data_IF_757890213836
#
_entry.id   IF_757890213836
#
_cell.length_a   1.000
_cell.length_b   1.000
_cell.length_c   1.000
_cell.angle_alpha   90.00
_cell.angle_beta   90.00
_cell.angle_gamma   90.00
#
_symmetry.space_group_name_H-M   'P 1'
#
loop_
_entity.id
_entity.type
_entity.pdbx_description
1 polymer ?
#
# COMPACT_ATOMS: atom_id res chain seq x y z
N UNK A 1 2.49 -5.67 -18.74
CA UNK A 1 1.15 -5.02 -18.82
C UNK A 1 1.07 -3.46 -19.30
N UNK A 2 1.60 -2.89 -18.82
CA UNK A 2 1.97 -1.05 -19.06
C UNK A 2 2.44 -0.71 -20.16
N UNK A 3 3.21 -1.17 -20.39
CA UNK A 3 4.27 -1.41 -21.71
C UNK A 3 3.04 -1.63 -23.09
N UNK A 4 2.75 -2.52 -22.86
CA UNK A 4 1.35 -3.37 -23.94
C UNK A 4 0.22 -2.35 -24.01
N UNK A 5 -0.19 -2.23 -22.98
CA UNK A 5 -1.20 -1.03 -22.94
C UNK A 5 -0.86 0.38 -23.55
N UNK A 6 0.24 1.04 -23.13
CA UNK A 6 0.99 2.35 -24.01
C UNK A 6 0.95 1.91 -25.45
N UNK A 7 1.71 0.94 -25.69
CA UNK A 7 1.97 0.89 -27.10
C UNK A 7 0.62 0.68 -27.89
N UNK A 8 -0.54 -0.31 -27.27
CA UNK A 8 -1.65 -0.05 -28.10
C UNK A 8 -1.95 1.15 -28.01
N UNK A 9 -2.59 1.93 -27.22
CA UNK A 9 -2.68 3.23 -27.03
C UNK A 9 -2.42 4.63 -28.35
N UNK A 10 -0.52 4.14 -28.28
CA UNK A 10 0.30 4.86 -29.15
C UNK A 10 0.15 4.82 -30.75
N UNK A 11 -0.18 3.24 -30.74
CA UNK A 11 -0.66 2.67 -31.98
C UNK A 11 -1.98 2.79 -32.47
N UNK A 12 -2.94 3.91 -31.77
CA UNK A 12 -4.16 3.95 -31.58
C UNK A 12 -5.23 2.67 -31.98
N UNK A 13 -4.80 1.51 -31.76
CA UNK A 13 -5.51 -0.03 -31.95
C UNK A 13 -6.54 0.55 -31.20
N UNK A 14 -6.66 1.36 -29.40
CA UNK A 14 -7.52 1.39 -28.50
C UNK A 14 -7.12 2.58 -28.21
N UNK A 15 -8.45 3.16 -27.56
CA UNK A 15 -8.49 4.34 -26.51
C UNK A 15 -8.55 3.93 -25.43
N UNK A 16 -7.28 5.02 -24.41
CA UNK A 16 -7.50 4.78 -23.36
C UNK A 16 -8.48 4.14 -22.14
N UNK A 17 -10.18 4.54 -22.69
CA UNK A 17 -10.96 4.84 -21.65
C UNK A 17 -11.99 2.98 -22.63
N UNK A 18 -11.21 2.43 -23.76
CA UNK A 18 -11.76 0.95 -23.71
C UNK A 18 -10.81 0.04 -23.26
N UNK A 19 -9.88 0.21 -22.25
CA UNK A 19 -9.14 -0.42 -21.63
C UNK A 19 -9.48 -0.35 -20.12
N UNK A 20 -9.38 -2.10 -19.53
CA UNK A 20 -9.47 -1.92 -18.28
C UNK A 20 -8.36 -3.15 -17.45
N UNK A 21 -8.23 -2.60 -16.30
CA UNK A 21 -6.72 -3.47 -15.70
C UNK A 21 -7.58 -4.14 -14.70
N UNK A 22 -7.96 -5.36 -14.69
CA UNK A 22 -9.07 -5.92 -13.28
C UNK A 22 -7.78 -6.70 -12.35
N UNK A 23 -7.72 -6.82 -11.20
CA UNK A 23 -7.53 -7.25 -10.08
C UNK A 23 -8.15 -7.41 -8.76
N UNK A 24 -7.39 -8.53 -8.11
CA UNK A 24 -8.29 -9.23 -6.98
C UNK A 24 -8.52 -8.60 -5.80
N UNK A 25 -6.96 -8.06 -5.48
CA UNK A 25 -7.02 -6.89 -4.26
C UNK A 25 -6.51 -5.63 -4.76
N UNK A 26 -6.85 -4.44 -3.74
CA UNK A 26 -6.43 -3.35 -3.87
C UNK A 26 -5.13 -3.10 -3.76
N UNK A 27 -4.15 -3.91 -3.12
CA UNK A 27 -2.72 -4.00 -3.08
C UNK A 27 -2.18 -3.91 -4.56
N UNK A 28 -3.12 -4.67 -5.16
CA UNK A 28 -2.13 -5.03 -6.81
C UNK A 28 -2.40 -3.79 -7.55
N UNK A 29 -3.53 -2.71 -7.06
CA UNK A 29 -3.61 -1.75 -8.07
C UNK A 29 -2.40 -0.67 -7.80
N UNK A 30 -1.25 -0.86 -7.02
CA UNK A 30 -0.27 0.62 -6.59
C UNK A 30 0.92 0.24 -7.78
N UNK A 31 1.05 -1.06 -8.08
CA UNK A 31 2.43 -1.10 -8.85
C UNK A 31 2.02 -0.75 -10.33
N UNK A 32 0.36 -0.98 -11.38
CA UNK A 32 0.40 -0.47 -12.12
C UNK A 32 0.23 1.03 -11.61
N UNK A 33 -0.41 1.71 -10.85
CA UNK A 33 -0.27 3.27 -10.15
C UNK A 33 1.15 3.72 -10.82
N UNK A 34 2.11 3.34 -10.13
CA UNK A 34 3.25 3.43 -10.23
C UNK A 34 3.91 3.88 -11.72
N UNK A 35 3.81 2.29 -12.40
CA UNK A 35 4.01 2.24 -13.85
C UNK A 35 3.04 3.11 -14.95
N UNK A 36 2.01 3.54 -14.73
CA UNK A 36 1.41 4.05 -15.43
C UNK A 36 1.31 5.48 -15.43
N UNK A 37 2.37 6.11 -13.84
CA UNK A 37 2.76 7.65 -13.84
C UNK A 37 3.58 7.65 -14.47
N UNK A 38 4.97 6.47 -14.47
CA UNK A 38 6.08 6.69 -14.56
C UNK A 38 6.17 6.57 -16.26
N UNK A 39 5.27 6.25 -16.75
CA UNK A 39 4.98 5.46 -18.53
C UNK A 39 3.85 6.86 -19.26
N UNK A 40 3.77 8.00 -18.36
CA UNK A 40 2.70 9.05 -18.30
C UNK A 40 1.41 8.42 -18.97
N UNK A 41 1.12 7.55 -18.99
CA UNK A 41 -0.10 6.98 -19.40
C UNK A 41 -1.64 7.31 -18.17
N UNK A 42 -2.69 7.85 -18.96
CA UNK A 42 -3.74 8.32 -17.95
C UNK A 42 -4.28 7.20 -17.64
N UNK A 43 -4.32 7.35 -15.88
CA UNK A 43 -5.51 6.00 -15.71
C UNK A 43 -6.57 6.60 -14.64
N UNK A 44 -7.33 6.02 -14.45
CA UNK A 44 -8.43 5.94 -13.48
C UNK A 44 -8.53 5.02 -12.44
N UNK A 45 -8.72 5.24 -11.08
CA UNK A 45 -9.24 3.90 -9.85
C UNK A 45 -10.07 4.00 -9.96
N UNK A 46 -11.27 2.72 -10.05
CA UNK A 46 -12.54 3.04 -9.68
C UNK A 46 -12.94 2.29 -8.20
N UNK A 47 -13.62 2.61 -7.21
CA UNK A 47 -14.37 1.67 -6.29
C UNK A 47 -13.08 1.48 -5.14
N UNK A 48 -11.83 2.48 -4.84
CA UNK A 48 -11.16 1.88 -4.46
C UNK A 48 -10.40 3.71 -3.93
N UNK A 49 -9.95 4.09 -3.10
CA UNK A 49 -8.98 5.24 -2.73
C UNK A 49 -7.81 4.57 -3.10
N UNK A 50 -7.33 5.93 -3.86
CA UNK A 50 -5.72 5.88 -4.06
C UNK A 50 -4.74 5.59 -3.07
N UNK A 51 -3.75 4.69 -3.19
CA UNK A 51 -2.56 4.09 -2.07
C UNK A 51 -1.94 4.95 -1.58
N UNK A 52 -1.50 6.42 -1.70
CA UNK A 52 -1.32 7.67 -0.96
C UNK A 52 -2.51 8.33 -0.26
N UNK A 53 -3.79 8.33 -0.41
CA UNK A 53 -4.52 8.53 0.38
C UNK A 53 -4.71 7.69 1.50
N UNK A 54 -4.28 6.57 1.79
CA UNK A 54 -4.44 6.02 2.71
C UNK A 54 -4.22 5.80 4.24
N UNK A 55 -4.60 6.20 4.97
CA UNK A 55 -4.24 6.52 6.47
C UNK A 55 -3.13 6.15 6.80
N UNK A 56 -2.86 4.82 6.39
CA UNK A 56 -1.96 4.12 6.97
C UNK A 56 -0.38 4.47 6.19
N UNK A 57 -0.32 4.87 4.95
CA UNK A 57 0.30 5.30 3.65
C UNK A 57 0.72 6.73 4.67
N UNK A 58 -0.33 7.72 4.64
CA UNK A 58 0.18 9.35 5.02
C UNK A 58 0.83 9.08 6.87
N UNK A 59 0.46 8.25 7.30
CA UNK A 59 1.17 7.88 9.08
C UNK A 59 2.46 7.40 8.92
N UNK A 60 2.68 6.41 8.13
CA UNK A 60 4.19 6.15 7.79
C UNK A 60 4.46 6.75 6.87
N UNK A 61 4.26 7.75 6.09
CA UNK A 61 4.95 8.72 5.40
C UNK A 61 5.60 9.93 6.25
N UNK A 62 4.42 10.18 7.28
CA UNK A 62 4.84 11.40 8.09
C UNK A 62 5.50 10.96 8.89
N UNK A 63 6.21 9.67 9.46
CA UNK A 63 7.24 9.36 10.36
C UNK A 63 8.49 9.74 9.61
N UNK A 64 8.08 9.36 8.00
CA UNK A 64 9.24 9.45 7.46
C UNK A 64 10.26 10.90 6.97
N UNK A 65 8.95 11.62 7.00
CA UNK A 65 9.38 13.12 6.68
C UNK A 65 9.59 13.82 7.98
N UNK A 66 9.33 13.06 9.27
CA UNK A 66 9.87 14.25 10.42
C UNK A 66 11.63 13.48 10.84
N UNK A 67 11.48 12.24 10.59
CA UNK A 67 12.58 11.40 10.60
C UNK A 67 13.72 12.63 9.68
N UNK A 68 13.31 12.61 8.42
CA UNK A 68 14.19 13.67 7.53
C UNK A 68 14.00 15.00 8.02
N UNK A 69 13.29 15.64 8.30
CA UNK A 69 13.61 16.79 8.63
C UNK A 69 12.22 17.32 9.62
N UNK A 70 12.18 17.40 10.72
CA UNK A 70 11.90 17.61 12.05
C UNK A 70 11.13 18.93 12.39
N UNK A 71 11.19 19.60 10.82
CA UNK A 71 10.47 21.01 11.04
C UNK A 71 9.67 20.77 10.16
N UNK A 72 9.18 19.80 9.35
CA UNK A 72 7.78 19.61 8.90
C UNK A 72 6.89 19.80 9.69
N UNK A 73 5.99 20.57 10.49
CA UNK A 73 5.11 20.87 11.34
C UNK A 73 3.96 19.73 10.92
N UNK A 74 3.34 19.56 10.09
CA UNK A 74 2.42 19.10 9.48
C UNK A 74 2.37 17.62 9.36
N UNK A 75 3.53 17.10 9.09
CA UNK A 75 4.03 15.42 9.41
C UNK A 75 4.18 15.40 10.76
N UNK A 76 4.79 16.00 11.78
CA UNK A 76 5.37 15.96 13.07
C UNK A 76 3.83 16.39 13.90
N UNK A 77 2.99 17.04 13.69
CA UNK A 77 1.77 16.93 14.12
C UNK A 77 0.57 15.33 14.31
N UNK A 78 0.76 14.87 12.57
CA UNK A 78 0.64 13.43 12.96
C UNK A 78 1.29 12.43 13.43
N UNK A 79 2.71 12.33 12.91
CA UNK A 79 3.18 11.32 14.14
C UNK A 79 3.14 11.58 15.63
N UNK A 80 3.58 12.47 15.65
CA UNK A 80 3.53 12.87 17.93
C UNK A 80 2.57 11.86 18.25
N UNK A 81 1.05 12.21 17.86
CA UNK A 81 0.01 11.12 18.30
C UNK A 81 0.07 9.74 17.45
N UNK A 82 0.22 9.72 16.29
CA UNK A 82 -0.22 8.19 15.81
C UNK A 82 1.25 7.16 15.77
N UNK A 83 0.35 6.04 17.01
CA UNK A 83 -0.45 5.62 17.65
C UNK A 83 -0.50 6.78 19.06
N UNK A 84 -1.63 6.73 19.71
CA UNK A 84 -1.94 7.64 20.59
C UNK A 84 -0.81 7.66 22.45
N UNK A 85 0.00 8.75 22.12
CA UNK A 85 0.50 8.66 23.14
C UNK A 85 0.06 9.57 24.61
N UNK A 86 -0.84 9.81 24.60
CA UNK A 86 -1.81 11.07 25.46
C UNK A 86 -1.33 12.54 25.72
N UNK A 87 -0.93 12.45 24.16
CA UNK A 87 -0.29 13.73 23.93
C UNK A 87 -1.61 14.32 23.51
N UNK A 88 -2.49 14.98 24.29
CA UNK A 88 -3.82 15.73 23.53
C UNK A 88 -3.77 16.97 22.48
N UNK A 89 -4.73 17.13 22.21
CA UNK A 89 -4.98 18.39 21.19
C UNK A 89 -4.48 19.71 21.95
N UNK A 90 -4.60 19.84 23.07
CA UNK A 90 -4.42 21.26 23.77
C UNK A 90 -3.20 21.63 24.06
N UNK A 91 -2.59 20.72 24.43
CA UNK A 91 -1.16 20.40 24.90
C UNK A 91 -0.36 20.80 23.23
N UNK A 92 -0.89 19.96 22.65
CA UNK A 92 0.00 20.89 20.72
C UNK A 92 -0.12 22.10 20.45
N UNK A 93 -1.56 22.85 20.66
CA UNK A 93 -2.07 24.05 20.49
C UNK A 93 -1.39 25.01 21.39
N UNK A 94 -0.78 24.39 22.89
CA UNK A 94 -0.35 25.05 23.36
C UNK A 94 1.38 25.66 23.11
N UNK A 95 1.74 23.88 22.59
CA UNK A 95 3.35 23.81 22.05
C UNK A 95 3.27 24.90 20.96
N UNK A 96 2.41 24.82 19.87
CA UNK A 96 2.18 25.54 18.71
C UNK A 96 2.39 27.51 18.77
N UNK A 97 1.51 27.87 19.99
CA UNK A 97 1.27 28.98 20.43
C UNK A 97 2.91 29.51 20.58
N UNK A 98 3.43 28.77 21.64
CA UNK A 98 4.73 29.24 22.22
C UNK A 98 5.82 29.16 21.29
N UNK A 99 5.35 28.32 19.91
CA UNK A 99 6.34 28.06 19.21
C UNK A 99 6.61 29.80 18.57
N UNK A 100 5.49 29.90 18.20
CA UNK A 100 4.96 31.18 17.15
C UNK A 100 5.63 32.60 18.17
N UNK A 101 5.09 32.41 19.72
CA UNK A 101 5.70 33.57 20.72
C UNK A 101 7.39 33.71 20.73
N UNK A 102 7.79 32.63 20.62
CA UNK A 102 9.39 32.45 21.22
C UNK A 102 10.19 32.57 19.37
N UNK A 103 9.34 32.76 18.22
CA UNK A 103 9.85 32.56 17.42
C UNK A 103 10.70 31.06 16.41
N UNK A 104 10.33 30.28 17.07
CA UNK A 104 11.44 28.57 17.26
C UNK A 104 10.62 27.59 16.76
N UNK A 105 10.85 26.63 15.86
CA UNK A 105 10.20 25.60 15.49
C UNK A 105 9.54 24.73 16.55
N UNK A 106 7.92 24.33 16.31
CA UNK A 106 7.39 22.86 17.15
C UNK A 106 8.50 22.08 17.61
N UNK A 107 9.37 21.36 16.52
CA UNK A 107 10.53 20.95 17.13
C UNK A 107 11.39 21.36 18.15
N UNK A 108 11.49 22.48 18.40
CA UNK A 108 12.58 22.98 19.07
C UNK A 108 12.12 23.44 20.51
N UNK A 109 10.56 23.56 20.62
CA UNK A 109 9.97 23.61 21.22
C UNK A 109 9.73 22.68 22.38
N UNK A 110 8.91 21.86 21.68
CA UNK A 110 8.81 19.94 22.48
C UNK A 110 10.24 19.64 23.32
N UNK A 111 11.51 20.08 22.54
CA UNK A 111 12.59 20.04 23.46
C UNK A 111 12.87 20.56 24.59
N UNK A 112 12.60 21.15 24.79
CA UNK A 112 12.65 22.10 25.88
C UNK A 112 11.79 22.24 26.94
N UNK A 113 12.26 21.25 27.65
CA UNK A 113 11.58 21.10 28.75
C UNK A 113 10.95 21.74 29.98
N UNK A 114 12.07 22.84 30.07
CA UNK A 114 11.90 24.39 30.52
C UNK A 114 10.50 24.85 30.27
N UNK A 115 10.76 25.15 29.06
CA UNK A 115 9.65 25.74 28.27
C UNK A 115 8.38 24.84 28.47
N UNK A 116 8.44 23.55 28.25
CA UNK A 116 7.12 22.88 28.47
C UNK A 116 6.49 22.95 30.15
N UNK A 117 7.35 23.05 31.01
CA UNK A 117 7.03 23.52 32.18
C UNK A 117 6.41 24.08 32.68
N UNK A 118 7.11 25.85 32.28
CA UNK A 118 6.79 27.57 32.00
C UNK A 118 4.84 27.20 31.48
N UNK A 119 5.22 26.64 30.82
CA UNK A 119 3.48 26.31 29.51
C UNK A 119 2.92 25.48 30.44
N UNK A 120 2.90 25.10 31.66
CA UNK A 120 2.36 23.96 32.33
C UNK A 120 1.74 22.95 31.52
N UNK A 121 2.45 22.40 30.71
CA UNK A 121 2.01 20.86 29.98
C UNK A 121 1.84 20.05 31.16
N UNK A 122 1.16 18.98 31.24
CA UNK A 122 0.69 17.84 32.01
C UNK A 122 2.20 16.86 32.34
N UNK A 123 2.54 16.60 33.47
CA UNK A 123 4.08 16.22 33.44
C UNK A 123 4.17 14.82 32.51
N UNK A 124 2.99 13.81 32.41
CA UNK A 124 2.35 12.81 31.38
C UNK A 124 2.68 13.01 30.16
N UNK A 125 2.13 14.06 29.28
CA UNK A 125 2.51 14.63 28.21
C UNK A 125 4.09 15.09 27.86
N UNK A 126 4.42 15.72 28.49
CA UNK A 126 5.97 16.32 28.68
C UNK A 126 7.16 14.90 28.88
N UNK A 127 6.37 13.98 29.64
CA UNK A 127 7.00 12.77 29.16
C UNK A 127 6.67 11.94 27.86
N UNK A 128 5.71 11.91 27.89
CA UNK A 128 5.12 11.66 26.22
C UNK A 128 5.96 11.86 24.91
N UNK A 129 6.13 13.19 25.07
CA UNK A 129 6.55 14.16 24.02
C UNK A 129 8.47 13.74 24.01
N UNK A 130 9.02 13.49 25.23
CA UNK A 130 10.37 13.65 25.75
C UNK A 130 10.72 11.62 24.91
N UNK A 131 9.51 10.87 25.19
CA UNK A 131 9.98 9.39 24.53
C UNK A 131 9.43 9.61 22.79
N UNK A 132 8.95 10.43 22.36
CA UNK A 132 8.29 10.86 21.11
C UNK A 132 9.62 11.12 20.56
N UNK A 133 10.08 12.41 20.91
CA UNK A 133 11.63 12.63 20.55
C UNK A 133 12.49 11.91 20.46
N UNK A 134 13.07 11.13 21.79
CA UNK A 134 14.06 9.99 21.78
C UNK A 134 13.90 9.22 21.01
N UNK A 135 12.87 8.34 20.72
CA UNK A 135 12.40 7.87 18.87
C UNK A 135 12.62 8.38 18.11
N UNK A 136 12.57 9.41 17.68
CA UNK A 136 12.62 9.84 16.27
C UNK A 136 14.31 10.11 16.26
N UNK A 137 15.04 10.60 17.10
CA UNK A 137 16.08 10.96 16.91
C UNK A 137 16.95 9.57 16.66
N UNK A 138 16.64 8.52 17.42
CA UNK A 138 17.22 6.95 17.33
C UNK A 138 17.03 6.76 15.88
N UNK A 139 16.18 6.55 15.58
CA UNK A 139 15.24 6.84 13.50
C UNK A 139 16.49 7.73 12.81
N UNK A 140 16.77 8.83 13.02
CA UNK A 140 17.78 9.07 12.53
C UNK A 140 19.05 8.78 12.37
N UNK A 141 19.49 8.73 14.02
CA UNK A 141 20.83 8.11 13.74
C UNK A 141 20.81 6.84 12.59
N UNK A 142 19.99 6.11 12.70
CA UNK A 142 19.54 4.57 11.96
C UNK A 142 19.32 4.50 10.49
N UNK A 143 18.26 5.79 10.21
CA UNK A 143 18.24 6.07 8.93
C UNK A 143 19.91 6.15 7.88
N UNK A 144 20.70 6.98 8.88
CA UNK A 144 22.32 6.59 7.92
C UNK A 144 22.51 5.44 7.68
N UNK A 145 22.51 4.25 8.55
CA UNK A 145 23.17 3.20 8.38
C UNK A 145 22.71 2.04 8.34
N UNK A 146 21.39 2.38 7.97
CA UNK A 146 20.36 1.21 7.38
C UNK A 146 19.55 1.48 6.02
N UNK A 147 19.30 0.16 5.45
CA UNK A 147 18.41 0.38 3.76
C UNK A 147 17.19 1.12 4.71
N UNK A 148 16.47 1.87 3.74
CA UNK A 148 15.31 2.11 3.89
C UNK A 148 14.22 1.40 3.88
N UNK A 149 13.63 0.50 3.36
CA UNK A 149 12.33 -0.62 3.81
C UNK A 149 13.24 -1.45 5.13
N UNK A 150 14.59 -1.35 5.36
CA UNK A 150 14.56 -1.58 7.26
C UNK A 150 14.90 -1.05 8.29
N UNK A 151 14.63 0.75 7.92
CA UNK A 151 14.49 1.48 8.68
C UNK A 151 12.58 1.36 8.57
N UNK A 152 12.13 1.64 7.85
CA UNK A 152 10.97 1.76 7.72
C UNK A 152 10.20 0.27 8.49
N UNK A 153 10.74 -0.88 8.24
CA UNK A 153 10.16 -2.16 9.06
C UNK A 153 10.41 -1.69 10.55
N UNK A 154 12.05 -1.27 11.14
CA UNK A 154 12.18 -0.91 12.50
C UNK A 154 11.01 0.12 12.99
N UNK A 155 10.69 0.95 12.26
CA UNK A 155 9.79 2.31 12.87
C UNK A 155 8.56 1.82 13.06
N UNK A 156 7.40 0.85 11.81
CA UNK A 156 6.83 -0.14 12.21
C UNK A 156 6.72 -0.53 13.33
N UNK A 157 7.76 -1.32 13.80
CA UNK A 157 7.76 -2.28 15.44
C UNK A 157 7.85 -1.11 16.22
N UNK A 158 8.78 -0.30 16.25
CA UNK A 158 9.03 0.47 17.31
C UNK A 158 7.80 1.17 17.61
N UNK A 159 7.14 1.52 16.41
CA UNK A 159 5.78 2.19 16.68
C UNK A 159 4.29 1.60 16.97
N UNK A 160 4.62 0.13 17.33
CA UNK A 160 3.79 -0.57 17.42
C UNK A 160 2.64 -0.50 16.34
N UNK A 161 2.75 -0.28 15.37
CA UNK A 161 1.76 -0.06 14.23
C UNK A 161 0.50 -0.87 14.19
N UNK A 162 0.76 -2.25 13.82
CA UNK A 162 0.33 -3.38 13.90
C UNK A 162 -1.08 -3.40 14.83
N UNK A 163 -0.81 -2.66 15.94
CA UNK A 163 -1.44 -2.96 17.43
C UNK A 163 -2.66 -2.35 17.63
N UNK A 164 -1.77 -0.53 17.02
CA UNK A 164 -2.45 0.27 16.55
C UNK A 164 -3.68 -0.04 15.16
N UNK A 165 -3.32 -1.03 13.85
CA UNK A 165 -4.13 -1.29 13.30
C UNK A 165 -5.17 -1.78 14.24
N UNK A 166 -5.17 -3.34 14.80
CA UNK A 166 -5.97 -3.91 15.72
C UNK A 166 -6.74 -3.07 16.63
N UNK A 167 -6.25 -2.19 17.08
CA UNK A 167 -6.86 -1.20 18.02
C UNK A 167 -8.26 -0.36 17.66
N UNK A 168 -7.89 -0.05 15.98
CA UNK A 168 -8.61 0.47 15.20
C UNK A 168 -9.87 -0.21 14.44
N UNK A 169 -9.77 -1.58 14.44
CA UNK A 169 -10.40 -1.96 13.48
C UNK A 169 -11.16 -3.26 13.99
N UNK A 170 -12.14 -3.81 14.59
CA UNK A 170 -12.86 -4.62 15.13
C UNK A 170 -12.75 -5.86 14.05
N UNK A 171 -12.92 -5.89 13.05
CA UNK A 171 -13.25 -6.91 12.00
C UNK A 171 -11.89 -7.54 12.27
N UNK A 172 -11.70 -8.73 11.98
CA UNK A 172 -10.51 -9.68 11.19
C UNK A 172 -10.06 -9.58 9.78
N UNK A 173 -11.33 -9.14 9.15
CA UNK A 173 -10.75 -8.69 7.59
C UNK A 173 -10.32 -7.21 7.17
N UNK A 174 -11.00 -6.63 8.12
CA UNK A 174 -10.37 -4.86 7.80
C UNK A 174 -8.94 -4.98 8.78
N UNK A 175 -8.58 -5.33 9.49
CA UNK A 175 -7.47 -5.59 10.07
C UNK A 175 -6.38 -5.98 9.00
N UNK A 176 -6.35 -7.12 8.30
CA UNK A 176 -6.08 -7.81 7.16
C UNK A 176 -5.90 -6.78 6.14
N UNK A 177 -6.56 -6.46 5.69
CA UNK A 177 -6.92 -5.50 4.56
C UNK A 177 -6.03 -3.86 4.68
N UNK A 178 -6.14 -3.82 5.96
CA UNK A 178 -5.14 -2.21 6.44
C UNK A 178 -3.83 -2.57 6.23
N UNK A 179 -3.07 -3.78 7.42
CA UNK A 179 -2.11 -4.43 7.60
C UNK A 179 -0.75 -4.59 6.37
N UNK A 180 -2.18 -5.13 5.23
CA UNK A 180 -1.53 -5.13 3.61
C UNK A 180 -0.99 -4.21 2.80
N UNK A 181 -1.64 -3.26 3.18
CA UNK A 181 -1.45 -1.37 2.66
C UNK A 181 -0.14 -1.22 3.47
N UNK A 182 0.39 -1.73 5.10
CA UNK A 182 1.46 -1.57 5.13
C UNK A 182 2.67 -2.23 4.29
N UNK A 183 2.87 -3.36 4.80
CA UNK A 183 2.91 -4.20 3.86
C UNK A 183 3.77 -4.33 2.36
N UNK A 184 2.61 -3.44 1.53
CA UNK A 184 3.24 -3.05 0.38
C UNK A 184 3.93 -1.69 0.65
N UNK A 185 3.76 -0.98 1.49
CA UNK A 185 4.56 0.24 1.95
C UNK A 185 6.07 -0.28 1.78
N UNK A 186 6.39 -1.00 2.62
CA UNK A 186 7.36 -1.42 2.84
C UNK A 186 8.32 -2.56 1.95
N UNK A 187 7.27 -3.40 0.49
CA UNK A 187 7.62 -3.49 -0.25
C UNK A 187 8.31 -2.67 -1.54
N UNK A 188 8.09 -1.38 -1.14
CA UNK A 188 7.72 -0.41 -2.27
C UNK A 188 9.21 0.38 -1.37
N UNK A 189 9.85 0.12 -0.52
CA UNK A 189 11.12 0.80 -0.17
C UNK A 189 11.91 -0.14 -0.55
N UNK A 190 11.82 -1.49 -0.33
CA UNK A 190 12.52 -2.10 -0.76
C UNK A 190 13.07 -2.55 -2.66
N UNK A 191 11.44 -2.55 -3.57
CA UNK A 191 11.87 -2.33 -4.69
C UNK A 191 12.94 -1.02 -4.64
N UNK A 192 12.75 0.23 -4.36
CA UNK A 192 12.89 1.13 -4.56
C UNK A 192 14.92 1.01 -4.26
N UNK A 193 15.29 0.29 -3.33
CA UNK A 193 16.63 0.13 -2.70
C UNK A 193 17.24 -0.94 -3.95
N UNK A 194 16.37 -1.68 -4.31
CA UNK A 194 16.93 -2.70 -5.75
C UNK A 194 17.58 -1.85 -6.53
N UNK A 195 16.86 -0.67 -7.05
CA UNK A 195 16.66 0.51 -8.00
C UNK A 195 17.79 0.92 -8.32
N UNK A 196 17.55 1.81 -7.28
CA UNK A 196 18.39 3.02 -6.92
C UNK A 196 19.97 2.77 -6.60
N UNK A 197 21.24 3.09 -7.35
CA UNK A 197 22.28 3.09 -7.05
C UNK A 197 22.55 3.81 -5.67
N UNK A 198 21.99 4.94 -5.18
CA UNK A 198 22.38 5.40 -4.22
C UNK A 198 21.12 5.38 -2.88
N UNK A 199 20.63 4.21 -2.61
CA UNK A 199 18.89 4.52 -2.35
C UNK A 199 18.63 4.99 -0.75
N UNK A 200 18.70 6.61 -0.39
CA UNK A 200 18.52 7.40 0.08
C UNK A 200 17.30 7.52 0.92
N UNK A 201 17.02 7.55 2.39
CA UNK A 201 15.23 7.95 3.00
C UNK A 201 15.09 9.08 1.84
N UNK A 202 15.87 10.69 1.80
CA UNK A 202 15.48 12.00 0.92
C UNK A 202 14.60 11.65 -0.08
N UNK A 203 15.45 10.68 -1.02
CA UNK A 203 15.22 9.99 -2.35
C UNK A 203 13.93 9.62 -2.55
N UNK A 204 13.52 8.48 -1.62
CA UNK A 204 12.53 7.81 -0.90
C UNK A 204 11.29 8.67 -1.38
N UNK A 205 11.63 9.71 -0.30
CA UNK A 205 10.28 10.46 0.58
C UNK A 205 10.17 11.46 -0.88
N UNK A 206 11.05 11.74 -1.49
CA UNK A 206 10.86 12.89 -2.50
C UNK A 206 9.88 11.98 -3.72
N UNK A 207 10.35 10.80 -4.34
CA UNK A 207 9.48 9.78 -4.90
C UNK A 207 8.25 10.05 -4.86
N UNK A 208 7.91 9.31 -3.04
CA UNK A 208 6.41 9.12 -3.23
C UNK A 208 5.77 10.76 -3.13
N UNK A 209 6.21 11.86 -2.30
CA UNK A 209 5.61 13.13 -2.96
C UNK A 209 5.35 13.44 -3.77
N UNK A 210 6.14 12.90 -5.15
CA UNK A 210 5.71 13.73 -6.69
C UNK A 210 4.19 12.87 -7.03
N UNK A 211 4.03 11.58 -6.51
CA UNK A 211 3.67 10.65 -6.73
C UNK A 211 2.08 10.93 -6.51
N UNK A 212 2.35 11.34 -5.01
CA UNK A 212 1.21 11.89 -4.69
C UNK A 212 0.40 12.91 -5.05
N UNK A 213 1.25 14.13 -5.45
CA UNK A 213 0.49 15.41 -6.06
C UNK A 213 -0.05 14.94 -7.06
N UNK A 214 0.63 14.05 -8.01
CA UNK A 214 -0.21 13.26 -9.36
C UNK A 214 -1.51 12.82 -9.10
N UNK A 215 -1.84 12.65 -7.81
CA UNK A 215 -2.94 11.79 -7.36
C UNK A 215 -4.15 12.58 -6.80
N UNK A 216 -3.99 14.20 -6.83
CA UNK A 216 -4.87 14.79 -6.50
C UNK A 216 -5.93 14.76 -7.38
N UNK A 217 -7.31 15.35 -6.65
CA UNK A 217 -8.55 15.41 -7.29
C UNK A 217 -8.52 16.61 -8.70
N UNK A 218 -7.96 17.25 -8.59
CA UNK A 218 -8.39 18.48 -9.82
C UNK A 218 -7.63 17.80 -11.49
N UNK A 219 -6.62 16.71 -11.14
CA UNK A 219 -5.87 16.06 -12.34
C UNK A 219 -7.11 14.99 -12.80
N UNK A 220 -7.53 14.28 -12.00
CA UNK A 220 -8.65 13.47 -12.06
C UNK A 220 -9.85 13.29 -12.68
N UNK A 221 -10.30 14.42 -12.63
CA UNK A 221 -11.54 15.22 -13.00
C UNK A 221 -11.03 15.49 -14.68
N UNK A 222 -10.01 15.90 -15.11
CA UNK A 222 -9.52 16.34 -16.34
C UNK A 222 -9.21 14.54 -17.06
N UNK A 223 -8.60 13.86 -16.36
CA UNK A 223 -8.78 12.68 -16.84
C UNK A 223 -9.80 11.89 -17.54
N UNK A 224 -10.63 12.15 -16.20
CA UNK A 224 -12.09 11.31 -16.88
C UNK A 224 -12.40 11.90 -17.84
N UNK A 225 -12.14 13.25 -18.58
CA UNK A 225 -12.65 13.77 -19.74
C UNK A 225 -11.56 13.37 -20.73
N UNK A 226 -10.52 13.52 -20.46
CA UNK A 226 -9.56 13.09 -21.42
C UNK A 226 -9.72 11.64 -22.25
N UNK A 227 -9.86 10.78 -21.36
CA UNK A 227 -10.27 9.33 -21.69
C UNK A 227 -8.89 9.04 -20.87
N UNK A 228 -9.24 8.12 -20.03
CA UNK A 228 -8.17 7.44 -19.02
C UNK A 228 -8.02 5.74 -19.02
N UNK A 229 -6.91 4.95 -19.22
CA UNK A 229 -7.14 3.46 -18.54
C UNK A 229 -7.83 3.00 -17.23
N UNK A 230 -8.91 2.18 -17.01
CA UNK A 230 -8.96 1.97 -16.10
C UNK A 230 -8.84 0.95 -15.48
N UNK A 231 -8.52 1.66 -13.95
CA UNK A 231 -7.84 0.21 -13.12
C UNK A 231 -9.16 0.06 -12.08
N UNK A 232 -9.67 -1.72 -11.67
CA UNK A 232 -10.29 -1.34 -10.54
C UNK A 232 -10.53 -2.97 -9.85
N UNK A 233 -11.43 -3.32 -8.88
CA UNK A 233 -11.22 -4.62 -8.73
C UNK A 233 -12.30 -5.56 -9.65
N UNK A 234 -12.36 -7.02 -9.45
CA UNK A 234 -12.78 -7.98 -9.82
C UNK A 234 -14.66 -7.35 -9.89
N UNK A 235 -14.86 -7.41 -8.19
CA UNK A 235 -15.66 -6.67 -7.50
C UNK A 235 -16.69 -5.60 -8.54
N UNK A 236 -15.62 -4.31 -8.64
CA UNK A 236 -16.36 -2.83 -9.13
C UNK A 236 -16.32 -3.28 -10.85
N UNK A 237 -16.21 -4.23 -11.20
CA UNK A 237 -16.16 -4.48 -12.62
C UNK A 237 -17.51 -5.30 -12.81
N UNK A 238 -18.66 -5.48 -11.61
CA UNK A 238 -19.41 -6.28 -12.33
C UNK A 238 -21.18 -5.34 -12.61
N UNK A 239 -21.45 -6.28 -14.11
CA UNK A 239 -21.76 -5.28 -14.98
C UNK A 239 -21.32 -3.69 -16.01
N UNK A 240 -20.09 -3.69 -15.77
CA UNK A 240 -19.49 -2.79 -16.72
C UNK A 240 -19.09 -4.37 -17.86
N UNK A 241 -18.54 -3.36 -18.75
CA UNK A 241 -17.73 -4.51 -20.01
C UNK A 241 -16.98 -3.37 -20.96
N UNK A 242 -15.75 -3.84 -21.27
CA UNK A 242 -14.53 -3.51 -22.06
C UNK A 242 -14.12 -3.66 -23.31
N UNK A 243 -13.57 -3.13 -24.43
CA UNK A 243 -13.55 -3.69 -25.54
C UNK A 243 -11.57 -5.04 -25.17
N UNK A 244 -11.01 -4.41 -24.25
CA UNK A 244 -10.05 -4.87 -23.60
C UNK A 244 -9.56 -5.03 -22.30
N UNK A 245 -9.94 -6.06 -21.39
CA UNK A 245 -9.59 -6.40 -20.10
C UNK A 245 -8.23 -7.15 -19.97
N UNK A 246 -7.47 -6.36 -18.92
CA UNK A 246 -6.40 -7.28 -18.19
C UNK A 246 -6.22 -7.94 -17.42
N UNK A 247 -6.60 -8.93 -17.10
CA UNK A 247 -6.74 -9.27 -15.42
C UNK A 247 -5.19 -10.13 -15.18
N UNK A 248 -5.11 -9.71 -13.93
CA UNK A 248 -3.47 -9.72 -13.15
C UNK A 248 -3.77 -10.24 -11.83
N UNK A 249 -2.37 -10.92 -12.05
CA UNK A 249 -2.43 -11.84 -10.45
C UNK A 249 -3.01 -13.14 -10.52
N UNK A 250 -3.38 -13.62 -11.86
CA UNK A 250 -4.01 -15.12 -11.75
C UNK A 250 -2.91 -16.05 -11.04
N UNK A 251 -2.71 -16.08 -9.52
CA UNK A 251 -1.76 -16.72 -8.91
C UNK A 251 -2.78 -17.19 -7.59
N UNK A 252 -2.10 -18.30 -7.12
CA UNK A 252 -3.23 -18.41 -5.82
C UNK A 252 -2.61 -17.86 -4.58
N UNK A 253 -3.58 -17.46 -3.53
CA UNK A 253 -3.50 -16.77 -2.59
C UNK A 253 -4.33 -15.15 -3.39
N UNK A 254 -3.99 -14.85 -4.29
CA UNK A 254 -5.01 -13.88 -5.06
C UNK A 254 -6.01 -14.09 -5.67
N UNK A 255 -6.13 -14.91 -6.85
CA UNK A 255 -7.15 -15.20 -7.38
C UNK A 255 -7.10 -16.57 -7.45
N UNK A 256 -8.21 -18.00 -7.06
CA UNK A 256 -8.96 -17.47 -5.85
C UNK A 256 -8.03 -17.18 -4.25
N UNK A 257 -8.86 -16.34 -3.63
CA UNK A 257 -7.79 -15.38 -2.74
C UNK A 257 -7.58 -16.39 -1.32
N UNK A 258 -5.97 -15.98 -0.88
CA UNK A 258 -6.16 -16.90 0.34
C UNK A 258 -6.92 -17.48 1.46
N UNK A 259 -8.03 -16.65 1.87
CA UNK A 259 -8.95 -16.80 2.70
C UNK A 259 -10.08 -18.10 2.18
N UNK A 260 -10.16 -18.06 1.08
CA UNK A 260 -10.92 -18.97 0.07
C UNK A 260 -10.61 -20.62 0.36
N UNK A 261 -8.97 -20.42 -0.02
CA UNK A 261 -8.48 -21.45 -0.13
C UNK A 261 -8.44 -22.64 1.17
N UNK A 262 -8.13 -21.36 2.12
CA UNK A 262 -7.99 -21.86 3.53
C UNK A 262 -9.45 -22.35 4.01
N UNK A 263 -10.63 -21.97 3.30
CA UNK A 263 -11.67 -22.37 3.97
C UNK A 263 -12.07 -24.34 4.06
N UNK A 264 -12.50 -25.19 4.78
CA UNK A 264 -12.54 -26.27 4.72
C UNK A 264 -13.91 -26.90 3.94
N UNK A 265 -14.52 -25.66 3.15
CA UNK A 265 -15.93 -26.11 3.31
C UNK A 265 -15.22 -25.51 1.43
N UNK A 266 -15.83 -26.19 0.74
CA UNK A 266 -15.04 -26.05 -0.66
C UNK A 266 -15.53 -25.22 -1.68
N UNK A 267 -17.12 -24.50 -0.97
CA UNK A 267 -18.34 -23.36 -1.51
C UNK A 267 -17.16 -21.81 -2.00
N UNK A 268 -16.53 -21.71 -1.12
CA UNK A 268 -15.33 -20.29 -1.24
C UNK A 268 -14.45 -20.40 -2.24
N UNK A 269 -14.03 -21.46 -2.82
CA UNK A 269 -13.41 -21.41 -4.32
C UNK A 269 -14.45 -21.44 -5.38
N UNK A 270 -15.66 -21.74 -4.97
CA UNK A 270 -16.38 -21.81 -6.78
C UNK A 270 -16.85 -20.50 -6.50
N UNK A 271 -16.96 -20.18 -5.32
CA UNK A 271 -17.75 -18.59 -5.66
C UNK A 271 -16.68 -17.28 -6.03
N UNK A 272 -14.81 -17.31 -5.68
CA UNK A 272 -13.79 -17.32 -6.74
C UNK A 272 -13.78 -17.07 -7.99
N UNK A 273 -14.42 -18.76 -7.90
CA UNK A 273 -14.29 -19.19 -9.50
C UNK A 273 -15.33 -18.52 -10.27
N UNK A 274 -16.45 -17.82 -9.46
CA UNK A 274 -17.17 -17.29 -10.50
C UNK A 274 -17.65 -15.96 -10.30
N UNK A 275 -16.33 -14.81 -9.71
CA UNK A 275 -15.70 -14.01 -9.84
C UNK A 275 -14.68 -13.93 -11.05
N UNK A 276 -13.75 -14.83 -10.94
CA UNK A 276 -12.93 -15.44 -12.16
C UNK A 276 -13.34 -15.01 -13.55
N UNK A 277 -14.81 -15.86 -13.40
CA UNK A 277 -15.86 -15.93 -14.52
C UNK A 277 -16.46 -14.17 -15.33
N UNK A 278 -16.83 -13.61 -13.80
CA UNK A 278 -17.32 -12.64 -14.12
C UNK A 278 -16.48 -11.67 -14.56
N UNK A 279 -14.84 -12.03 -14.05
CA UNK A 279 -13.97 -10.82 -14.69
C UNK A 279 -13.57 -10.93 -16.38
N UNK A 280 -13.58 -12.46 -16.48
CA UNK A 280 -13.52 -12.77 -17.88
C UNK A 280 -14.57 -12.26 -18.98
N UNK A 281 -15.58 -12.39 -18.26
CA UNK A 281 -16.94 -12.09 -19.18
C UNK A 281 -17.17 -10.02 -19.47
N UNK A 282 -16.20 -9.57 -18.43
CA UNK A 282 -16.11 -8.33 -19.12
C UNK A 282 -15.39 -7.77 -20.48
N UNK A 283 -14.46 -8.83 -20.45
CA UNK A 283 -14.23 -8.16 -21.92
C UNK A 283 -14.50 -8.58 -23.28
N UNK A 284 -15.06 -7.57 -23.83
CA UNK A 284 -15.81 -7.98 -25.62
C UNK A 284 -14.77 -8.57 -26.52
N UNK A 285 -13.55 -7.79 -26.90
CA UNK A 285 -12.83 -8.25 -28.12
C UNK A 285 -11.08 -9.27 -27.37
N UNK A 286 -10.58 -8.16 -26.70
CA UNK A 286 -9.32 -8.94 -26.12
C UNK A 286 -9.32 -8.88 -24.52
N UNK A 287 -9.00 -10.33 -24.13
CA UNK A 287 -8.99 -10.56 -22.72
C UNK A 287 -7.28 -10.91 -22.60
N UNK A 288 -6.89 -10.52 -21.62
CA UNK A 288 -5.13 -10.95 -21.21
C UNK A 288 -5.00 -11.26 -19.68
N UNK A 289 -5.03 -12.71 -19.34
CA UNK A 289 -4.65 -12.78 -18.26
C UNK A 289 -3.28 -12.88 -18.13
N UNK A 290 -2.52 -12.80 -16.91
CA UNK A 290 -1.11 -12.38 -16.34
C UNK A 290 -1.00 -12.55 -14.53
N UNK A 291 0.31 -13.54 -14.67
CA UNK A 291 0.64 -13.71 -13.56
C UNK A 291 1.88 -13.39 -12.99
N UNK A 292 2.66 -13.29 -12.00
CA UNK A 292 4.14 -13.32 -11.57
C UNK A 292 4.38 -14.75 -11.29
N UNK A 293 5.83 -14.71 -11.68
CA UNK A 293 6.31 -16.23 -10.90
C UNK A 293 7.09 -15.83 -9.47
N UNK A 294 7.25 -14.52 -9.32
CA UNK A 294 7.93 -13.86 -7.53
C UNK A 294 7.05 -12.73 -7.36
N UNK A 295 6.66 -12.49 -5.96
CA UNK A 295 6.40 -11.22 -5.42
C UNK A 295 7.42 -10.72 -3.86
N UNK A 296 6.85 -9.50 -4.46
CA UNK A 296 7.75 -9.54 -2.93
C UNK A 296 6.77 -9.24 -1.77
N UNK A 297 7.40 -9.51 -1.04
CA UNK A 297 6.68 -10.47 0.66
C UNK A 297 7.53 -9.75 1.69
N UNK A 298 7.11 -8.51 2.66
CA UNK A 298 8.15 -7.72 3.46
C UNK A 298 9.97 -7.61 2.79
N UNK A 299 9.82 -7.11 1.68
CA UNK A 299 11.05 -6.84 0.95
C UNK A 299 11.65 -8.00 0.96
N UNK A 300 11.51 -9.18 0.72
CA UNK A 300 11.92 -10.57 0.29
C UNK A 300 10.96 -11.22 -0.98
N UNK A 301 11.87 -11.42 -1.98
CA UNK A 301 11.17 -12.07 -2.96
C UNK A 301 10.52 -13.48 -2.71
N UNK A 302 9.35 -14.23 -2.99
CA UNK A 302 8.82 -15.24 -2.93
C UNK A 302 8.52 -15.67 -4.02
N UNK A 303 8.42 -17.20 -4.10
CA UNK A 303 7.89 -17.59 -5.66
C UNK A 303 6.19 -17.40 -5.06
N UNK A 304 5.33 -17.52 -6.31
CA UNK A 304 4.01 -17.30 -6.17
C UNK A 304 3.83 -19.03 -6.85
N UNK A 305 2.08 -18.98 -6.90
CA UNK A 305 1.88 -20.47 -7.44
C UNK A 305 0.79 -19.75 -8.55
N UNK A 306 0.89 -20.09 -9.53
CA UNK A 306 -0.43 -20.22 -10.44
C UNK A 306 -1.65 -20.22 -10.42
N UNK A 307 -2.73 -19.14 -10.31
CA UNK A 307 -3.85 -19.90 -9.66
C UNK A 307 -4.70 -21.26 -10.86
N UNK A 308 -5.32 -22.01 -10.04
CA UNK A 308 -5.94 -23.23 -10.35
C UNK A 308 -6.89 -22.99 -12.01
N UNK A 309 -7.12 -21.59 -11.90
CA UNK A 309 -8.10 -21.30 -12.45
C UNK A 309 -7.80 -21.49 -14.02
N UNK A 310 -6.38 -20.89 -14.12
CA UNK A 310 -5.34 -21.19 -15.61
C UNK A 310 -5.24 -22.32 -16.20
N UNK A 311 -5.37 -23.40 -15.08
CA UNK A 311 -5.66 -24.66 -15.28
C UNK A 311 -7.18 -24.88 -15.51
N UNK A 312 -7.99 -24.95 -14.94
CA UNK A 312 -9.38 -25.12 -15.33
C UNK A 312 -10.00 -24.47 -16.73
N UNK A 313 -9.52 -23.40 -17.21
CA UNK A 313 -9.52 -22.98 -18.63
C UNK A 313 -8.39 -23.98 -19.67
N UNK A 314 -7.67 -24.63 -19.38
CA UNK A 314 -6.95 -24.99 -20.63
C UNK A 314 -6.98 -26.31 -20.22
N UNK A 315 -8.41 -27.10 -19.64
CA UNK A 315 -8.45 -28.21 -19.67
C UNK A 315 -7.54 -29.50 -19.06
N UNK A 316 -6.58 -28.47 -17.66
CA UNK A 316 -5.39 -29.04 -17.07
C UNK A 316 -5.42 -29.22 -15.92
N UNK A 317 -7.07 -29.36 -15.32
CA UNK A 317 -7.67 -29.06 -13.60
C UNK A 317 -6.86 -30.17 -12.93
N UNK A 318 -6.65 -31.00 -13.80
CA UNK A 318 -6.06 -32.31 -13.22
C UNK A 318 -4.20 -32.54 -12.90
N UNK A 319 -3.52 -30.91 -13.51
CA UNK A 319 -2.77 -31.48 -13.27
C UNK A 319 -1.77 -32.03 -11.97
N UNK A 320 -0.79 -33.08 -11.94
CA UNK A 320 -0.34 -33.57 -10.78
C UNK A 320 0.43 -32.25 -10.32
N UNK A 321 1.34 -31.48 -11.35
CA UNK A 321 2.21 -30.93 -10.65
C UNK A 321 1.49 -29.50 -9.99
N UNK A 322 0.57 -29.23 -10.08
CA UNK A 322 -0.63 -28.03 -9.32
C UNK A 322 -0.32 -29.02 -7.84
N UNK A 323 -1.48 -29.95 -7.88
CA UNK A 323 -0.89 -30.91 -6.74
C UNK A 323 -0.48 -31.08 -6.14
N UNK A 324 0.80 -31.19 -6.43
CA UNK A 324 2.22 -30.98 -6.03
C UNK A 324 3.01 -29.59 -5.48
N UNK A 325 2.89 -28.89 -6.54
CA UNK A 325 2.93 -27.06 -5.46
C UNK A 325 2.27 -26.94 -4.32
N UNK A 326 0.55 -27.41 -4.04
CA UNK A 326 0.20 -26.87 -3.43
C UNK A 326 0.72 -27.71 -1.96
N UNK A 327 0.72 -29.31 -2.25
CA UNK A 327 1.42 -29.71 -1.13
C UNK A 327 2.62 -29.48 -0.42
N UNK A 328 3.55 -28.92 -1.57
CA UNK A 328 4.97 -28.53 -0.79
C UNK A 328 5.19 -26.91 -0.60
N UNK A 329 3.89 -26.58 -0.69
CA UNK A 329 4.52 -24.71 -0.12
C UNK A 329 3.87 -24.49 1.03
N UNK A 330 3.59 -25.48 1.98
CA UNK A 330 3.28 -25.25 3.50
C UNK A 330 2.14 -24.80 3.80
N UNK A 331 0.90 -25.01 3.44
CA UNK A 331 0.01 -25.23 4.19
C UNK A 331 0.32 -26.49 5.19
N UNK A 332 0.78 -26.47 6.06
CA UNK A 332 0.67 -27.50 7.42
C UNK A 332 -0.67 -27.78 7.26
N UNK A 333 -1.43 -28.84 6.72
CA UNK A 333 -2.78 -29.36 6.72
C UNK A 333 -2.16 -30.47 7.84
N UNK A 334 -1.94 -30.08 8.97
CA UNK A 334 -2.39 -30.93 9.90
C UNK A 334 -3.89 -31.24 9.75
N UNK A 335 -4.19 -31.77 9.42
CA UNK A 335 -5.46 -32.90 9.48
C UNK A 335 -4.94 -33.99 10.12
N UNK A 336 -4.71 -34.20 11.26
CA UNK A 336 -4.80 -35.39 12.48
C UNK A 336 -6.09 -35.73 12.58
N UNK A 337 -6.99 -37.00 12.74
CA UNK A 337 -7.94 -37.65 12.77
C UNK A 337 -8.45 -36.91 14.24
#
# INVERSE_FOLDING_TARGET
VVSEIRRRIQLRIRKPNDIAVLFRTNEQSRLFEVEFKRQNVPYTLIGSMSFFDRKEVRDLLAYLRVILNPRDEVSLLRAVNTPPRGIGQTTMIRCMEIALAQKKTLWEILGDAGTLQNAKIPAKAAAAIGEFRQMVRTLQIQARQMPVDELIRTLIDTIQYRAEIDRLNEKPNDREMRWNLVEEFVNSAASFVQKEEKPRLASFVQQLSLMDRDDSGSEKEEQLKNGAVILMTLHAAKGLEFPEVYMVGMEEGFLPHRKSIADPFHDNVAEERRLCYVGMTRAKERLTLSLALQRMKWGKNRNTIPSRFLFEMTGRADNPAYAKVLRESGSTFTGRD
#
